data_IF_641641205986
#
_entry.id   IF_641641205986
#
_cell.length_a   1.000
_cell.length_b   1.000
_cell.length_c   1.000
_cell.angle_alpha   90.00
_cell.angle_beta   90.00
_cell.angle_gamma   90.00
#
_symmetry.space_group_name_H-M   'P 1'
#
loop_
_entity.id
_entity.type
_entity.pdbx_description
1 polymer ?
#
# COMPACT_ATOMS: atom_id res chain seq x y z
N UNK A 1 -23.47 12.45 -2.07
CA UNK A 1 -23.27 12.34 -1.03
C UNK A 1 -23.28 11.24 -0.02
N UNK A 2 -24.77 11.02 0.09
CA UNK A 2 -24.92 9.75 0.71
C UNK A 2 -24.43 8.61 0.42
N UNK A 3 -23.73 8.56 -0.68
CA UNK A 3 -22.91 7.23 -1.14
C UNK A 3 -22.03 7.00 -0.92
N UNK A 4 -21.01 8.56 -0.47
CA UNK A 4 -19.56 8.10 -0.43
C UNK A 4 -19.27 7.84 1.74
N UNK A 5 -20.44 8.58 1.97
CA UNK A 5 -20.22 8.11 3.43
C UNK A 5 -20.56 6.90 3.55
N UNK A 6 -21.85 6.25 3.30
CA UNK A 6 -21.95 4.89 3.85
C UNK A 6 -20.28 3.48 2.54
N UNK A 7 -19.59 4.14 1.85
CA UNK A 7 -18.54 3.50 1.41
C UNK A 7 -17.58 3.91 2.62
N UNK A 8 -17.60 5.22 3.54
CA UNK A 8 -16.55 5.50 4.57
C UNK A 8 -16.94 4.42 5.91
N UNK A 9 -18.43 4.23 6.25
CA UNK A 9 -18.66 3.42 7.17
C UNK A 9 -18.77 2.24 6.36
N UNK A 10 -18.61 1.77 5.59
CA UNK A 10 -18.80 0.17 5.34
C UNK A 10 -16.67 0.08 5.52
N UNK A 11 -15.66 0.60 4.95
CA UNK A 11 -14.43 0.56 5.17
C UNK A 11 -14.24 0.82 6.45
N UNK A 12 -14.83 1.52 7.50
CA UNK A 12 -14.30 1.31 8.64
C UNK A 12 -15.17 0.38 9.70
N UNK A 13 -15.97 -0.03 9.10
CA UNK A 13 -16.50 -1.65 9.60
C UNK A 13 -15.85 -2.46 9.45
N UNK A 14 -15.48 -2.99 8.00
CA UNK A 14 -14.22 -3.68 7.46
C UNK A 14 -13.19 -3.70 8.58
N UNK A 15 -12.39 -2.44 8.44
CA UNK A 15 -10.90 -2.28 9.12
C UNK A 15 -11.20 -3.38 10.23
N UNK A 16 -12.18 -2.39 11.06
CA UNK A 16 -12.94 -3.32 12.58
C UNK A 16 -12.94 -4.81 12.99
N UNK A 17 -13.27 -4.94 11.86
CA UNK A 17 -14.06 -6.71 11.74
C UNK A 17 -12.76 -7.60 11.12
N UNK A 18 -11.76 -6.84 10.28
CA UNK A 18 -10.87 -8.22 9.91
C UNK A 18 -10.39 -9.39 10.14
N UNK A 19 -10.44 -9.48 11.95
CA UNK A 19 -10.50 -10.83 12.76
C UNK A 19 -11.49 -11.63 13.19
N UNK A 20 -12.62 -10.68 12.37
CA UNK A 20 -13.95 -11.46 12.72
C UNK A 20 -14.71 -12.40 11.31
N UNK A 21 -15.47 -13.52 11.37
CA UNK A 21 -16.16 -13.55 9.83
C UNK A 21 -16.83 -12.35 9.65
N UNK A 22 -16.31 -11.90 8.20
CA UNK A 22 -17.10 -10.70 7.80
C UNK A 22 -18.23 -11.39 6.47
N UNK A 23 -19.70 -11.04 6.57
CA UNK A 23 -20.00 -11.24 5.18
C UNK A 23 -20.53 -9.90 4.79
N UNK A 24 -20.86 -9.89 3.43
CA UNK A 24 -21.18 -8.69 3.18
C UNK A 24 -22.51 -8.81 3.10
N UNK A 25 -23.14 -9.16 3.80
CA UNK A 25 -24.86 -8.71 4.14
C UNK A 25 -25.17 -8.21 5.69
N UNK A 26 -23.84 -8.41 6.34
CA UNK A 26 -23.59 -7.97 7.84
C UNK A 26 -23.24 -6.38 7.68
N UNK A 27 -22.10 -6.22 6.35
CA UNK A 27 -22.13 -4.69 6.39
C UNK A 27 -23.05 -3.73 5.38
N UNK A 28 -24.26 -4.81 4.78
CA UNK A 28 -25.38 -3.98 4.20
C UNK A 28 -26.16 -4.18 5.46
N UNK A 29 -26.48 -4.50 6.09
CA UNK A 29 -27.69 -4.34 7.67
C UNK A 29 -26.78 -3.33 8.52
N UNK A 30 -25.68 -3.11 8.46
CA UNK A 30 -25.24 -2.37 9.35
C UNK A 30 -25.21 -0.89 9.03
N UNK A 31 -24.99 -0.89 7.75
CA UNK A 31 -25.10 0.30 6.69
C UNK A 31 -26.56 0.82 6.33
N UNK A 32 -27.48 -0.08 6.66
CA UNK A 32 -28.87 0.45 6.39
C UNK A 32 -29.38 0.24 4.92
N UNK A 33 -28.22 -0.34 3.98
CA UNK A 33 -28.40 -0.62 2.70
C UNK A 33 -28.96 -2.00 1.67
N UNK A 34 -28.87 -1.93 0.90
CA UNK A 34 -29.06 -3.13 0.45
C UNK A 34 -27.59 -3.95 -0.17
N UNK A 35 -27.21 -5.30 -0.03
CA UNK A 35 -25.70 -5.88 -0.85
C UNK A 35 -25.58 -5.25 -2.03
N UNK A 36 -26.58 -4.53 -3.18
CA UNK A 36 -26.07 -4.90 -4.33
C UNK A 36 -25.64 -3.06 -4.32
N UNK A 37 -26.31 -2.62 -3.67
CA UNK A 37 -26.29 -1.00 -3.67
C UNK A 37 -24.39 -1.38 -2.96
N UNK A 38 -23.49 -1.30 -2.46
CA UNK A 38 -22.69 -1.23 -1.29
C UNK A 38 -21.77 -2.46 -1.77
N UNK A 39 -22.26 -3.37 -2.84
CA UNK A 39 -21.49 -3.96 -3.50
C UNK A 39 -20.55 -3.34 -5.36
N UNK A 40 -22.28 -2.40 -6.04
CA UNK A 40 -21.75 -1.34 -6.87
C UNK A 40 -20.92 -0.37 -6.52
N UNK A 41 -21.23 0.37 -5.18
CA UNK A 41 -20.64 1.39 -4.83
C UNK A 41 -19.09 1.28 -4.53
N UNK A 42 -18.93 0.33 -3.91
CA UNK A 42 -17.60 -0.57 -3.79
C UNK A 42 -16.27 -0.79 -4.88
N UNK A 43 -17.27 -1.51 -5.92
CA UNK A 43 -16.37 -1.74 -7.05
C UNK A 43 -16.20 -0.45 -8.01
N UNK A 44 -16.94 0.13 -8.05
CA UNK A 44 -17.06 2.02 -8.59
C UNK A 44 -15.87 2.40 -8.16
N UNK A 45 -15.31 2.25 -6.85
CA UNK A 45 -15.03 3.43 -6.34
C UNK A 45 -13.42 2.65 -5.91
N UNK A 46 -13.35 1.28 -5.79
CA UNK A 46 -12.41 0.93 -5.28
C UNK A 46 -11.54 -0.14 -6.42
N UNK A 47 -12.59 -0.23 -7.53
CA UNK A 47 -12.35 -0.75 -8.57
C UNK A 47 -11.83 -2.55 -8.59
N UNK A 48 -12.31 -3.00 -6.92
CA UNK A 48 -12.21 -4.41 -6.62
C UNK A 48 -13.60 -4.64 -5.70
N UNK A 49 -13.46 -5.79 -6.12
CA UNK A 49 -14.72 -6.26 -4.94
C UNK A 49 -14.64 -6.36 -3.59
N UNK A 50 -15.39 -6.22 -2.67
CA UNK A 50 -15.56 -6.20 -1.02
C UNK A 50 -14.70 -7.14 -0.20
N UNK A 51 -14.86 -8.37 -1.13
CA UNK A 51 -14.26 -9.69 -1.02
C UNK A 51 -12.96 -9.35 -1.11
N UNK A 52 -12.04 -8.95 -2.39
CA UNK A 52 -11.03 -8.96 -2.74
C UNK A 52 -9.89 -8.02 -1.98
N UNK A 53 -10.78 -6.86 -1.27
CA UNK A 53 -10.61 -6.15 -0.26
C UNK A 53 -10.26 -6.49 0.85
N UNK A 54 -11.02 -7.32 1.47
CA UNK A 54 -11.46 -7.93 2.69
C UNK A 54 -9.90 -9.18 2.75
N UNK A 55 -9.54 -9.80 1.68
CA UNK A 55 -8.60 -10.63 1.74
C UNK A 55 -7.27 -9.89 1.58
N UNK A 56 -7.09 -8.91 0.96
CA UNK A 56 -6.25 -8.15 1.00
C UNK A 56 -5.67 -7.61 1.80
N UNK A 57 -6.49 -7.14 3.06
CA UNK A 57 -6.12 -6.51 3.92
C UNK A 57 -6.12 -7.60 5.19
N UNK A 58 -6.55 -8.98 5.13
CA UNK A 58 -6.37 -9.65 6.18
C UNK A 58 -5.27 -10.02 5.85
N UNK A 59 -4.82 -10.65 5.12
CA UNK A 59 -3.08 -10.67 4.20
C UNK A 59 -2.08 -9.86 4.43
N UNK A 60 -2.34 -8.32 4.24
CA UNK A 60 -1.70 -7.46 4.85
C UNK A 60 -1.29 -7.79 6.67
N UNK A 61 -2.50 -7.94 7.54
CA UNK A 61 -2.17 -7.98 8.68
C UNK A 61 -1.32 -9.50 9.09
N UNK A 62 -1.90 -10.18 8.15
CA UNK A 62 -1.78 -11.71 8.57
C UNK A 62 -0.08 -11.35 8.73
N UNK A 63 0.58 -10.94 7.59
CA UNK A 63 2.16 -10.40 7.13
C UNK A 63 2.93 -10.22 8.23
N UNK A 64 1.89 -8.93 8.81
CA UNK A 64 2.96 -8.51 10.08
C UNK A 64 2.79 -9.31 11.23
N UNK A 65 1.78 -9.92 11.46
CA UNK A 65 1.93 -10.84 12.44
C UNK A 65 2.66 -12.21 12.51
N UNK A 66 3.35 -12.53 11.44
CA UNK A 66 4.42 -13.05 10.67
C UNK A 66 5.30 -13.05 11.09
N UNK A 67 5.49 -11.16 10.88
CA UNK A 67 6.97 -10.80 11.25
C UNK A 67 7.37 -10.41 12.60
N UNK A 68 5.74 -9.87 12.99
CA UNK A 68 6.12 -9.70 14.93
C UNK A 68 6.46 -10.62 15.52
N UNK A 69 5.53 -12.08 15.48
CA UNK A 69 5.54 -13.40 16.30
C UNK A 69 6.01 -14.49 15.23
N UNK A 70 7.32 -14.61 14.73
CA UNK A 70 7.34 -15.63 14.10
C UNK A 70 7.69 -17.14 14.56
N UNK A 71 7.50 -17.02 15.87
CA UNK A 71 6.92 -18.61 16.40
C UNK A 71 5.71 -18.70 16.17
N UNK A 72 4.78 -17.86 15.60
CA UNK A 72 3.60 -18.78 16.28
C UNK A 72 3.16 -19.20 14.70
N UNK A 73 2.10 -20.17 15.43
CA UNK A 73 1.55 -20.96 14.29
C UNK A 73 1.30 -20.43 13.20
N UNK A 74 1.25 -21.17 11.53
CA UNK A 74 0.76 -20.51 10.42
C UNK A 74 -0.91 -20.86 10.60
N UNK A 75 -1.28 -22.11 11.41
CA UNK A 75 -2.69 -22.17 11.29
C UNK A 75 -3.28 -21.30 12.71
N UNK A 76 -2.61 -20.88 13.66
CA UNK A 76 -3.51 -20.11 14.30
C UNK A 76 -3.43 -18.77 13.79
N UNK A 77 -2.67 -17.70 13.35
CA UNK A 77 -2.79 -16.78 12.59
C UNK A 77 -3.52 -17.02 11.49
N UNK A 78 -3.79 -17.78 10.52
CA UNK A 78 -4.67 -18.10 9.64
C UNK A 78 -6.30 -18.23 10.24
N UNK A 79 -6.43 -18.71 11.87
CA UNK A 79 -7.91 -19.19 12.33
C UNK A 79 -8.56 -17.50 12.48
N UNK A 80 -6.99 -16.93 13.26
CA UNK A 80 -7.68 -15.60 13.44
C UNK A 80 -8.38 -14.45 12.78
N UNK A 81 -7.99 -14.63 10.93
CA UNK A 81 -8.52 -14.48 9.66
C UNK A 81 -9.41 -14.99 9.41
N UNK A 82 -9.72 -15.88 10.01
CA UNK A 82 -11.04 -16.92 9.92
C UNK A 82 -10.93 -17.78 8.28
N UNK A 83 -9.70 -18.51 8.56
CA UNK A 83 -9.35 -19.30 8.27
C UNK A 83 -8.77 -20.69 8.50
N UNK A 84 -10.15 -21.75 8.51
CA UNK A 84 -10.24 -22.79 9.36
C UNK A 84 -9.23 -24.06 8.60
N UNK A 85 -8.10 -23.59 7.71
CA UNK A 85 -7.41 -24.64 7.81
C UNK A 85 -5.81 -24.17 7.16
N UNK A 86 -4.83 -24.48 7.18
CA UNK A 86 -3.74 -23.97 6.74
C UNK A 86 -3.65 -23.97 5.39
N UNK A 87 -4.37 -24.84 4.56
CA UNK A 87 -4.18 -24.73 3.00
C UNK A 87 -5.07 -23.98 2.24
N UNK A 88 -6.54 -23.17 3.14
CA UNK A 88 -7.19 -21.92 3.04
C UNK A 88 -6.07 -20.89 3.05
N UNK A 89 -6.10 -20.81 3.96
CA UNK A 89 -4.38 -19.69 4.59
C UNK A 89 -3.67 -19.27 3.51
N UNK A 90 -2.92 -20.62 3.37
CA UNK A 90 -1.57 -20.27 2.30
C UNK A 90 -2.60 -19.82 0.90
N UNK A 91 -3.59 -21.02 0.22
CA UNK A 91 -4.01 -20.08 -1.06
C UNK A 91 -4.26 -18.41 -0.98
N UNK A 92 -4.62 -17.88 0.00
CA UNK A 92 -5.13 -16.17 0.23
C UNK A 92 -3.54 -16.01 0.27
N UNK A 93 -3.14 -16.18 1.02
CA UNK A 93 -1.81 -15.41 1.33
C UNK A 93 -1.02 -15.44 0.00
N UNK A 94 -0.68 -16.72 -0.67
CA UNK A 94 0.11 -16.85 -1.74
C UNK A 94 -0.83 -15.99 -2.73
N UNK A 95 -2.26 -15.87 -2.99
CA UNK A 95 -2.73 -14.87 -4.10
C UNK A 95 -2.57 -13.46 -3.38
N UNK A 96 -2.21 -13.28 -3.04
CA UNK A 96 -1.66 -11.55 -2.50
C UNK A 96 -0.43 -11.12 -2.61
N UNK A 97 0.49 -12.40 -1.97
CA UNK A 97 1.86 -12.06 -1.82
C UNK A 97 2.59 -12.58 -2.43
N UNK A 98 1.93 -13.44 -3.51
CA UNK A 98 2.83 -13.67 -4.69
C UNK A 98 3.68 -14.89 -3.96
N UNK A 99 4.14 -15.17 -2.77
CA UNK A 99 4.69 -16.55 -1.82
C UNK A 99 3.88 -17.03 -1.20
N UNK A 100 4.30 -18.14 -0.73
CA UNK A 100 3.90 -18.81 0.30
C UNK A 100 3.79 -18.25 1.85
N UNK A 101 2.98 -18.05 3.18
CA UNK A 101 3.10 -17.73 3.96
C UNK A 101 4.75 -18.31 4.67
N UNK A 102 5.20 -19.54 4.66
CA UNK A 102 6.30 -20.40 4.80
C UNK A 102 7.47 -19.87 4.57
N UNK A 103 7.58 -19.61 3.32
CA UNK A 103 8.45 -18.43 2.12
C UNK A 103 8.54 -16.86 2.75
N UNK A 104 7.86 -16.22 2.83
CA UNK A 104 7.70 -15.05 3.42
C UNK A 104 8.08 -15.56 4.97
N UNK A 105 7.98 -16.10 5.44
CA UNK A 105 8.27 -16.21 6.94
C UNK A 105 9.73 -16.23 7.11
N UNK A 106 10.53 -16.95 5.96
CA UNK A 106 12.24 -16.93 5.74
C UNK A 106 12.87 -15.52 5.15
N UNK A 107 12.43 -14.83 4.52
CA UNK A 107 12.64 -13.85 4.09
C UNK A 107 11.38 -12.61 4.36
N UNK A 108 10.95 -12.17 5.26
CA UNK A 108 10.08 -11.50 5.69
C UNK A 108 10.53 -10.01 5.39
N UNK A 109 9.31 -8.91 4.61
CA UNK A 109 8.88 -7.50 4.14
C UNK A 109 8.38 -7.17 5.35
N UNK A 110 8.94 -6.26 5.81
CA UNK A 110 8.46 -5.24 6.79
C UNK A 110 7.12 -4.43 6.63
N UNK A 111 7.52 -4.37 5.20
CA UNK A 111 6.25 -3.03 4.50
C UNK A 111 5.00 -3.28 4.27
N UNK A 112 3.54 -2.81 4.47
CA UNK A 112 2.21 -3.10 4.53
C UNK A 112 2.09 -2.83 3.24
N UNK A 113 1.85 -3.94 2.40
CA UNK A 113 1.39 -4.07 0.67
C UNK A 113 0.06 -3.78 0.47
N UNK A 114 -0.79 -3.60 1.21
CA UNK A 114 -2.09 -3.51 1.21
C UNK A 114 -2.76 -2.18 2.19
N UNK A 115 -2.06 -0.97 2.48
CA UNK A 115 -2.62 -0.20 3.36
C UNK A 115 -4.18 -0.11 3.13
N UNK A 116 -4.58 0.05 4.48
CA UNK A 116 -6.36 0.40 4.44
C UNK A 116 -6.50 1.74 3.48
N UNK A 117 -8.02 2.18 3.62
CA UNK A 117 -8.14 3.14 3.41
C UNK A 117 -8.99 4.19 4.26
N UNK A 118 -8.09 6.17 4.24
CA UNK A 118 -8.50 7.02 4.90
C UNK A 118 -8.92 8.02 4.42
N UNK A 119 -11.18 8.04 4.79
CA UNK A 119 -11.34 9.14 3.73
C UNK A 119 -12.10 10.20 4.76
N UNK A 120 -11.11 10.83 4.60
CA UNK A 120 -11.24 12.41 5.91
C UNK A 120 -12.63 12.91 5.87
N UNK A 121 -13.52 13.17 6.63
CA UNK A 121 -14.77 13.60 6.44
C UNK A 121 -14.95 14.58 6.19
N UNK A 122 -13.61 16.00 6.27
CA UNK A 122 -13.81 17.05 6.16
C UNK A 122 -13.86 16.83 4.21
N UNK A 123 -13.59 16.29 3.59
CA UNK A 123 -13.43 16.52 2.03
C UNK A 123 -14.47 15.94 1.72
N UNK A 124 -15.75 15.89 2.31
CA UNK A 124 -17.35 15.61 2.22
C UNK A 124 -17.84 16.92 1.46
N UNK A 125 -17.29 18.68 2.16
CA UNK A 125 -18.10 19.67 2.06
C UNK A 125 -17.42 20.06 0.75
N UNK A 126 -16.09 19.78 -0.33
CA UNK A 126 -15.62 20.08 -1.20
C UNK A 126 -16.07 19.33 -2.09
N UNK A 127 -16.64 20.59 -3.45
CA UNK A 127 -17.73 19.76 -4.63
C UNK A 127 -16.86 19.06 -5.55
N UNK A 128 -15.47 19.28 -5.24
CA UNK A 128 -14.12 19.03 -6.12
C UNK A 128 -13.96 17.58 -5.58
N UNK A 129 -14.56 16.21 -5.38
CA UNK A 129 -13.47 15.21 -5.15
C UNK A 129 -12.45 14.74 -5.92
N UNK A 130 -11.48 15.02 -5.44
CA UNK A 130 -10.15 14.86 -6.17
C UNK A 130 -9.93 13.54 -6.01
N UNK A 131 -9.78 12.68 -7.71
CA UNK A 131 -10.07 11.45 -8.07
C UNK A 131 -9.46 10.58 -6.92
N UNK A 132 -8.89 10.81 -5.69
CA UNK A 132 -7.49 9.95 -5.29
C UNK A 132 -8.02 9.06 -3.73
N UNK A 133 -7.83 7.69 -3.92
CA UNK A 133 -8.47 6.58 -2.96
C UNK A 133 -7.42 7.54 -1.99
N UNK A 134 -7.29 8.15 -1.34
CA UNK A 134 -6.47 8.43 0.12
C UNK A 134 -6.01 7.07 0.59
N UNK A 135 -4.72 6.57 0.63
CA UNK A 135 -4.39 5.35 1.40
C UNK A 135 -4.23 5.41 2.51
N UNK A 136 -4.35 5.11 3.86
CA UNK A 136 -4.44 5.38 5.56
C UNK A 136 -2.62 5.79 5.48
N UNK A 137 -2.15 6.58 5.77
CA UNK A 137 -0.57 6.60 5.82
C UNK A 137 -0.63 7.24 7.66
N UNK A 138 -1.02 6.84 8.34
CA UNK A 138 -1.19 7.27 9.74
C UNK A 138 0.09 7.05 10.43
N UNK A 139 0.45 5.59 10.16
CA UNK A 139 1.87 5.74 10.52
C UNK A 139 2.58 6.06 10.44
N UNK A 140 3.00 6.75 8.81
CA UNK A 140 3.84 7.04 8.49
C UNK A 140 3.68 8.59 8.91
N UNK A 141 2.62 9.02 8.93
CA UNK A 141 2.38 10.48 9.78
C UNK A 141 2.95 10.75 11.13
N UNK A 142 3.01 9.31 11.91
CA UNK A 142 3.52 9.31 13.18
C UNK A 142 4.75 9.02 13.76
N UNK A 143 5.28 8.25 12.28
CA UNK A 143 6.75 8.75 12.52
C UNK A 143 7.81 9.86 12.19
N UNK A 144 7.01 10.85 11.08
CA UNK A 144 7.53 11.71 10.69
C UNK A 144 7.38 12.84 11.19
N UNK A 145 6.87 12.81 12.45
CA UNK A 145 6.49 13.67 13.67
C UNK A 145 7.61 13.66 14.52
N UNK A 146 8.42 12.38 14.30
CA UNK A 146 9.35 12.25 15.59
C UNK A 146 10.51 12.21 15.01
N UNK A 147 10.96 12.56 13.69
CA UNK A 147 12.06 12.79 12.63
C UNK A 147 12.02 14.50 12.20
N UNK A 148 13.45 14.80 12.35
CA UNK A 148 13.92 15.86 11.78
C UNK A 148 14.86 16.13 10.77
N UNK A 149 14.79 17.03 10.20
CA UNK A 149 16.24 16.61 8.77
C UNK A 149 16.41 16.12 7.87
N UNK A 150 15.30 15.13 8.30
CA UNK A 150 15.52 13.49 7.21
C UNK A 150 15.28 13.52 6.18
N UNK A 151 15.19 12.57 5.43
CA UNK A 151 14.99 12.20 3.97
C UNK A 151 13.86 11.75 3.20
N UNK A 152 12.77 11.98 2.54
CA UNK A 152 12.12 10.99 1.99
C UNK A 152 12.51 10.53 0.69
N UNK A 153 12.31 9.13 0.28
CA UNK A 153 12.51 8.79 -0.69
C UNK A 153 11.68 8.64 -1.17
N UNK A 154 10.94 9.16 -2.60
CA UNK A 154 9.61 9.29 -2.96
C UNK A 154 9.61 8.47 -4.43
N UNK A 155 8.89 7.10 -4.48
CA UNK A 155 9.19 6.41 -5.68
C UNK A 155 7.78 6.07 -6.11
N UNK A 156 7.62 5.80 -7.29
CA UNK A 156 6.24 6.04 -8.30
C UNK A 156 6.79 4.52 -9.47
N UNK A 157 6.02 3.61 -9.68
CA UNK A 157 5.89 3.30 -10.97
C UNK A 157 5.70 3.51 -12.27
N UNK A 158 6.72 3.28 -13.20
CA UNK A 158 6.22 3.94 -14.21
C UNK A 158 5.06 2.84 -15.51
N UNK A 159 4.03 3.52 -14.93
CA UNK A 159 3.01 3.01 -16.28
C UNK A 159 2.43 1.37 -15.77
N UNK A 160 2.15 1.39 -14.22
CA UNK A 160 1.43 0.93 -13.63
C UNK A 160 0.26 -0.03 -14.46
N UNK A 161 -0.64 1.48 -15.13
CA UNK A 161 -1.96 1.04 -16.16
C UNK A 161 -1.44 0.18 -17.17
N UNK A 162 -1.03 0.50 -17.73
CA UNK A 162 -0.62 -1.08 -18.96
C UNK A 162 0.02 -2.35 -18.60
N UNK A 163 0.72 -2.55 -16.86
CA UNK A 163 0.53 -3.87 -16.59
C UNK A 163 -0.35 -4.52 -15.65
N UNK A 164 -1.18 -3.95 -15.02
CA UNK A 164 -2.37 -4.40 -14.91
C UNK A 164 -3.47 -4.48 -16.23
N UNK A 165 -3.19 -4.33 -17.12
CA UNK A 165 -3.86 -4.52 -18.70
C UNK A 165 -3.64 -6.00 -18.90
N UNK A 166 -2.36 -6.45 -18.65
CA UNK A 166 -1.56 -7.82 -19.08
C UNK A 166 -2.62 -8.54 -17.84
N UNK A 167 -2.14 -7.78 -16.51
CA UNK A 167 -3.26 -9.17 -15.35
C UNK A 167 -3.49 -8.05 -14.31
N UNK A 168 -4.27 -7.72 -13.47
CA UNK A 168 -4.18 -7.46 -12.16
C UNK A 168 -3.00 -7.71 -11.07
N UNK A 169 -2.59 -9.31 -11.12
CA UNK A 169 -1.77 -9.51 -10.89
C UNK A 169 -0.52 -9.59 -10.96
N UNK A 170 -0.02 -9.21 -12.10
CA UNK A 170 0.88 -8.98 -12.89
C UNK A 170 1.14 -7.40 -12.16
N UNK A 171 0.44 -6.55 -11.57
CA UNK A 171 0.76 -5.38 -11.48
C UNK A 171 0.43 -5.54 -9.68
N UNK A 172 -0.09 -6.35 -9.28
CA UNK A 172 0.23 -7.08 -7.96
C UNK A 172 1.57 -7.04 -7.84
N UNK A 173 2.18 -8.22 -8.62
CA UNK A 173 3.93 -8.71 -8.60
C UNK A 173 4.75 -7.38 -8.69
N UNK A 174 3.93 -5.93 -9.78
CA UNK A 174 5.06 -5.23 -10.01
C UNK A 174 5.24 -4.31 -8.62
N UNK A 175 3.86 -4.36 -8.05
CA UNK A 175 4.01 -3.48 -6.62
C UNK A 175 4.58 -4.03 -5.65
N UNK A 176 4.67 -5.59 -5.60
CA UNK A 176 5.70 -6.03 -4.63
C UNK A 176 6.73 -5.87 -4.95
N UNK A 177 7.51 -6.39 -5.80
CA UNK A 177 9.03 -6.47 -6.96
C UNK A 177 9.31 -4.55 -6.23
N UNK A 178 8.89 -3.55 -6.92
CA UNK A 178 9.07 -2.37 -6.45
C UNK A 178 8.95 -1.93 -4.97
N UNK A 179 8.27 -2.67 -4.07
CA UNK A 179 8.69 -2.28 -2.50
C UNK A 179 9.74 -3.04 -1.99
N UNK A 180 9.98 -4.21 -2.41
CA UNK A 180 10.77 -5.09 -2.44
C UNK A 180 12.47 -4.75 -2.41
N UNK A 181 12.50 -3.75 -3.84
CA UNK A 181 13.64 -3.05 -4.68
C UNK A 181 13.62 -1.79 -3.63
N UNK A 182 12.87 -0.91 -3.00
CA UNK A 182 12.97 0.27 -1.65
C UNK A 182 13.44 -0.81 -0.54
N UNK A 183 12.44 -1.52 0.01
CA UNK A 183 13.22 -2.37 1.29
C UNK A 183 14.51 -2.83 1.34
N UNK A 184 15.21 -3.66 -0.04
CA UNK A 184 16.52 -3.96 0.13
C UNK A 184 17.34 -2.56 -0.23
N UNK A 185 17.13 -1.44 -0.67
CA UNK A 185 17.88 -0.14 -0.34
C UNK A 185 17.80 0.56 1.12
N UNK A 186 17.27 0.33 1.70
CA UNK A 186 16.50 1.05 2.50
C UNK A 186 17.84 0.48 4.16
N UNK A 187 18.04 1.60 4.84
CA UNK A 187 19.07 1.15 5.75
C UNK A 187 17.96 0.52 6.95
N UNK A 188 18.39 -0.13 8.19
CA UNK A 188 18.08 -1.22 9.28
C UNK A 188 16.73 0.24 9.88
N UNK A 189 17.57 1.30 10.11
CA UNK A 189 16.02 2.24 10.53
C UNK A 189 15.07 2.92 10.14
N UNK A 190 15.45 2.81 8.56
CA UNK A 190 14.02 3.03 7.35
C UNK A 190 13.36 2.48 7.58
N UNK A 191 12.34 3.02 6.99
CA UNK A 191 10.72 2.37 6.88
C UNK A 191 10.33 2.79 5.16
N UNK A 192 9.60 1.47 4.90
CA UNK A 192 9.33 2.12 3.80
C UNK A 192 7.29 1.55 4.04
N UNK A 193 6.42 2.69 2.84
CA UNK A 193 5.70 2.79 3.34
C UNK A 193 4.82 2.93 1.52
N UNK A 194 3.78 1.83 1.54
CA UNK A 194 2.73 2.85 0.17
C UNK A 194 1.81 3.64 0.50
N UNK A 195 2.02 4.47 0.01
CA UNK A 195 1.07 5.87 0.10
C UNK A 195 0.37 5.74 -1.01
N UNK A 196 0.28 5.64 -1.94
CA UNK A 196 -1.01 5.38 -3.17
C UNK A 196 -1.32 4.14 -3.75
N UNK A 197 -1.42 4.07 -5.28
CA UNK A 197 -1.41 2.88 -6.18
C UNK A 197 -0.20 2.18 -6.62
N UNK A 198 0.51 3.00 -6.85
CA UNK A 198 1.44 2.90 -7.35
C UNK A 198 3.10 4.30 -6.89
N UNK A 199 2.51 4.86 -6.03
CA UNK A 199 3.42 5.35 -5.04
C UNK A 199 3.62 4.44 -3.54
N UNK A 200 4.80 5.24 -3.26
CA UNK A 200 6.09 4.90 -2.38
C UNK A 200 6.79 5.98 -1.59
N UNK A 201 7.08 5.41 -0.14
CA UNK A 201 8.07 6.00 0.44
C UNK A 201 9.03 5.81 1.26
N UNK A 202 10.81 5.79 1.26
CA UNK A 202 11.16 5.14 2.23
C UNK A 202 11.17 6.84 3.18
N UNK A 203 10.86 6.09 4.20
CA UNK A 203 11.05 7.37 5.39
C UNK A 203 12.59 6.97 6.00
N UNK A 204 13.68 7.75 5.64
CA UNK A 204 15.26 7.88 6.21
C UNK A 204 15.21 7.71 8.01
N UNK A 205 16.14 7.34 8.31
CA UNK A 205 16.14 7.67 9.96
C UNK A 205 17.79 8.40 9.70
N UNK A 206 17.80 9.30 8.98
CA UNK A 206 19.45 9.82 8.12
C UNK A 206 19.13 11.46 7.68
N UNK A 207 19.81 12.19 8.56
CA UNK A 207 19.97 13.46 7.71
C UNK A 207 20.98 13.52 6.70
N UNK A 208 22.10 13.23 6.17
CA UNK A 208 23.26 12.84 5.54
C UNK A 208 22.26 12.86 3.85
N UNK A 209 22.48 13.91 2.79
CA UNK A 209 22.59 13.91 1.71
C UNK A 209 23.00 12.76 1.00
N UNK A 210 24.23 12.65 1.01
CA UNK A 210 25.00 11.65 0.44
C UNK A 210 24.30 9.99 0.52
N UNK A 211 23.56 9.90 1.99
CA UNK A 211 22.98 8.69 2.33
C UNK A 211 21.97 8.49 1.05
N UNK A 212 20.93 9.46 1.15
CA UNK A 212 19.74 9.89 0.49
C UNK A 212 19.96 9.46 -0.98
N UNK A 213 21.01 10.15 -1.67
CA UNK A 213 21.16 10.25 -3.03
C UNK A 213 21.82 8.48 -2.91
N UNK A 214 22.68 7.94 -2.00
CA UNK A 214 22.74 6.46 -2.38
C UNK A 214 21.31 5.68 -2.41
N UNK A 215 20.53 5.64 -1.71
CA UNK A 215 19.51 4.82 -1.52
C UNK A 215 18.93 5.49 -2.99
N UNK A 216 18.17 6.78 -3.62
CA UNK A 216 18.08 6.38 -4.93
C UNK A 216 19.06 5.64 -5.83
N UNK A 217 20.66 5.85 -6.16
CA UNK A 217 20.79 4.94 -6.97
C UNK A 217 20.72 3.95 -7.19
N UNK A 218 20.92 3.46 -5.65
CA UNK A 218 20.21 1.77 -5.57
C UNK A 218 19.60 1.34 -6.10
N UNK A 219 18.49 2.02 -5.76
CA UNK A 219 16.64 2.13 -6.18
C UNK A 219 17.04 1.66 -7.88
N UNK A 220 17.32 2.94 -8.31
CA UNK A 220 17.62 3.45 -10.16
C UNK A 220 18.47 1.70 -10.58
N UNK A 221 19.12 1.52 -10.24
CA UNK A 221 20.24 0.36 -10.54
C UNK A 221 19.24 -1.16 -11.55
N UNK A 222 18.09 -1.14 -10.34
CA UNK A 222 17.29 -2.33 -11.03
C UNK A 222 16.31 -2.27 -11.69
N UNK A 223 16.08 -0.67 -12.67
CA UNK A 223 15.03 -0.21 -13.53
C UNK A 223 15.25 -0.96 -14.97
N UNK A 224 16.33 -1.38 -15.11
CA UNK A 224 16.78 -2.41 -16.18
C UNK A 224 16.29 -4.20 -16.83
N UNK A 225 15.82 -4.29 -14.91
CA UNK A 225 15.29 -5.70 -14.48
C UNK A 225 13.86 -5.50 -15.22
N UNK A 226 13.54 -6.89 -15.13
CA UNK A 226 12.45 -6.94 -15.52
C UNK A 226 11.42 -8.00 -14.58
N UNK A 227 9.86 -8.15 -14.31
CA UNK A 227 8.90 -9.27 -13.61
C UNK A 227 8.89 -9.74 -14.70
N UNK A 228 8.64 -11.54 -14.14
CA UNK A 228 8.54 -12.46 -14.91
C UNK A 228 6.97 -13.09 -14.70
N UNK A 229 5.89 -13.07 -15.47
CA UNK A 229 4.69 -12.91 -15.57
C UNK A 229 4.32 -13.94 -16.37
N UNK A 230 3.50 -15.10 -16.29
CA UNK A 230 2.92 -16.07 -17.84
C UNK A 230 3.52 -16.20 -18.15
N UNK A 231 4.88 -16.31 -18.20
CA UNK A 231 6.19 -16.76 -19.06
C UNK A 231 6.56 -15.52 -20.09
N UNK A 232 5.86 -14.18 -19.71
CA UNK A 232 6.15 -12.86 -20.61
C UNK A 232 7.24 -12.31 -19.06
N UNK A 233 7.74 -11.12 -19.73
CA UNK A 233 9.38 -10.56 -19.33
C UNK A 233 8.25 -9.10 -19.29
N UNK A 234 8.09 -7.97 -18.46
CA UNK A 234 7.35 -7.28 -18.49
C UNK A 234 8.27 -6.22 -17.25
N UNK A 235 8.84 -5.34 -18.11
CA UNK A 235 10.16 -4.00 -17.69
C UNK A 235 9.44 -3.54 -16.23
N UNK A 236 10.03 -3.38 -15.25
CA UNK A 236 9.76 -2.56 -14.18
C UNK A 236 10.46 -1.32 -14.18
N UNK A 237 10.36 -0.10 -13.88
CA UNK A 237 10.98 1.08 -13.85
C UNK A 237 10.15 1.99 -12.71
N UNK A 238 11.45 1.78 -11.42
CA UNK A 238 10.62 2.94 -10.87
C UNK A 238 11.54 4.64 -10.61
N UNK A 239 10.50 5.72 -10.61
CA UNK A 239 10.97 6.95 -10.30
C UNK A 239 11.17 7.28 -9.10
N UNK A 240 11.88 8.19 -8.46
CA UNK A 240 12.73 7.76 -7.50
C UNK A 240 12.99 9.59 -7.62
N UNK A 241 12.76 10.01 -6.00
CA UNK A 241 13.32 11.23 -5.86
C UNK A 241 13.38 11.47 -4.22
N UNK A 242 14.29 12.00 -3.88
CA UNK A 242 14.99 12.47 -2.31
C UNK A 242 14.15 13.70 -2.09
N UNK A 243 13.55 13.76 -0.86
CA UNK A 243 13.12 15.34 -0.47
C UNK A 243 13.31 15.53 0.93
N UNK A 244 13.90 16.31 1.55
CA UNK A 244 14.39 16.88 2.63
C UNK A 244 13.59 17.25 3.40
N UNK A 245 13.55 16.87 4.71
CA UNK A 245 12.04 17.25 5.45
C UNK A 245 12.38 17.58 6.75
N UNK A 246 12.50 19.20 6.96
CA UNK A 246 13.58 19.90 8.19
C UNK A 246 12.58 19.94 9.53
N UNK A 247 11.35 19.10 9.73
CA UNK A 247 10.81 19.00 10.72
C UNK A 247 9.81 20.18 10.76
N UNK A 248 8.86 20.04 11.73
CA UNK A 248 7.62 21.01 12.52
C UNK A 248 6.73 20.93 13.05
N UNK A 249 6.38 21.10 13.81
CA UNK A 249 5.37 20.54 15.11
C UNK A 249 3.87 21.33 14.85
N UNK A 250 3.73 21.45 13.58
CA UNK A 250 2.43 22.31 13.34
C UNK A 250 1.59 21.48 11.84
N UNK A 251 2.68 20.55 11.38
CA UNK A 251 2.37 19.76 10.30
C UNK A 251 0.99 19.02 10.36
N UNK A 252 -0.19 19.27 9.64
CA UNK A 252 -1.14 18.69 9.55
C UNK A 252 -1.26 17.23 8.60
N UNK A 253 -1.73 16.46 9.48
CA UNK A 253 -1.98 15.14 7.79
C UNK A 253 -2.87 15.64 6.78
N UNK A 254 -3.54 15.95 6.70
CA UNK A 254 -3.63 16.28 5.16
C UNK A 254 -2.91 17.31 4.05
N UNK A 255 -2.32 18.31 5.18
CA UNK A 255 -1.10 19.11 4.53
C UNK A 255 0.21 18.31 4.01
N UNK A 256 0.40 16.83 5.17
CA UNK A 256 1.63 15.97 4.61
C UNK A 256 0.93 15.49 3.64
N UNK A 257 -0.12 14.92 3.58
CA UNK A 257 -0.41 13.86 2.26
C UNK A 257 -0.04 14.88 1.21
N UNK A 258 -1.06 15.97 1.36
CA UNK A 258 -0.80 16.42 0.15
C UNK A 258 0.81 16.96 -0.16
N UNK A 259 1.41 17.53 0.68
CA UNK A 259 3.12 17.75 0.12
C UNK A 259 3.88 16.39 -0.66
N UNK A 260 3.48 15.06 0.07
CA UNK A 260 4.14 13.43 -0.64
C UNK A 260 3.52 13.70 -2.08
N UNK A 261 2.08 13.79 -1.85
CA UNK A 261 1.85 13.61 -3.72
C UNK A 261 1.88 14.66 -4.68
N UNK A 262 2.44 16.04 -3.93
CA UNK A 262 2.53 17.10 -5.30
C UNK A 262 4.47 16.65 -5.32
N UNK A 263 5.25 16.39 -4.64
CA UNK A 263 6.12 15.80 -5.10
C UNK A 263 6.44 15.01 -5.87
N UNK A 264 5.33 13.78 -5.61
CA UNK A 264 5.36 13.04 -7.14
C UNK A 264 4.34 13.26 -8.52
N UNK A 265 4.21 14.27 -8.55
CA UNK A 265 3.77 15.37 -9.50
C UNK A 265 4.24 15.07 -11.31
N UNK A 266 3.46 14.92 -11.91
CA UNK A 266 3.30 14.78 -13.48
C UNK A 266 4.83 15.52 -13.89
N UNK A 267 5.00 17.09 -13.40
CA UNK A 267 6.45 17.27 -13.48
C UNK A 267 8.00 16.77 -13.33
N UNK A 268 7.83 15.70 -12.24
CA UNK A 268 8.29 14.98 -11.61
C UNK A 268 8.84 13.61 -12.63
N UNK A 269 7.62 13.36 -13.33
CA UNK A 269 7.65 11.86 -14.02
C UNK A 269 8.00 12.73 -15.37
N UNK A 270 8.21 13.98 -15.60
CA UNK A 270 8.50 14.27 -16.83
C UNK A 270 9.63 14.59 -17.08
N UNK A 271 10.19 15.21 -16.14
CA UNK A 271 11.93 15.56 -16.15
C UNK A 271 12.37 13.73 -15.83
N UNK A 272 12.27 12.63 -15.40
CA UNK A 272 12.34 11.22 -15.43
C UNK A 272 12.65 10.92 -16.98
N UNK A 273 11.13 11.54 -17.60
CA UNK A 273 11.35 10.78 -19.17
C UNK A 273 12.09 11.61 -19.69
N UNK A 274 12.62 13.01 -19.75
CA UNK A 274 13.81 13.47 -20.64
C UNK A 274 14.77 13.14 -20.75
N UNK A 275 15.44 12.34 -19.50
CA UNK A 275 16.73 12.23 -19.18
C UNK A 275 17.33 10.73 -19.43
N UNK A 276 16.38 10.10 -20.66
CA UNK A 276 17.08 9.13 -21.27
C UNK A 276 17.46 8.87 -22.78
#
# INVERSE_FOLDING_TARGET
MENLGLLIEALEFIEQNLASPIRTESISEHLHCSKSTIEKLFKYVNNISIRDYIIRRRMSRASRELVKNPDRSLLDIGMEYGYGSNEAFTRAFQSVWQVSPSEFRKNPSEFELFPGYRIERELLEDKKMTDRKKVDISELYDCIKERKGCFLILGDIKGLIPINEISRKAGDLAIITSMKRMEQAAGPEDIVFRIGGDEFVILTDSTDEAYAKKLCGEIVSHNDECISWDGNEIPLTLYVKAVRYEGGSALRYSDFFTMLHSEISEEFKRKCYEGK
#
